data_IF_708890683064
#
_entry.id   IF_708890683064
#
_cell.length_a   1.000
_cell.length_b   1.000
_cell.length_c   1.000
_cell.angle_alpha   90.00
_cell.angle_beta   90.00
_cell.angle_gamma   90.00
#
_symmetry.space_group_name_H-M   'P 1'
#
loop_
_entity.id
_entity.type
_entity.pdbx_description
1 polymer ?
#
# COMPACT_ATOMS: atom_id res chain seq x y z
N UNK A 1 10.53 -17.21 -2.18
CA UNK A 1 9.43 -17.96 -2.38
C UNK A 1 8.07 -16.72 -2.60
N UNK A 2 8.15 -16.34 -3.84
CA UNK A 2 6.98 -15.59 -4.38
C UNK A 2 5.48 -16.36 -3.80
N UNK A 3 4.46 -15.22 -2.74
CA UNK A 3 3.59 -15.71 -2.13
C UNK A 3 2.63 -15.88 -3.71
N UNK A 4 2.20 -17.36 -3.98
CA UNK A 4 1.37 -17.72 -5.03
C UNK A 4 -0.26 -17.68 -4.75
N UNK A 5 -0.85 -17.23 -5.95
CA UNK A 5 -2.33 -16.86 -5.86
C UNK A 5 -2.88 -15.74 -5.08
N UNK A 6 -2.48 -14.55 -5.17
CA UNK A 6 -2.84 -13.13 -4.20
C UNK A 6 -4.30 -13.12 -5.25
N UNK A 7 -4.97 -12.72 -4.44
CA UNK A 7 -6.51 -12.67 -5.00
C UNK A 7 -6.54 -11.34 -5.70
N UNK A 8 -7.47 -11.24 -6.82
CA UNK A 8 -7.58 -10.11 -7.48
C UNK A 8 -8.02 -8.76 -6.58
N UNK A 9 -8.75 -9.04 -5.75
CA UNK A 9 -9.42 -7.75 -4.93
C UNK A 9 -8.10 -7.15 -4.19
N UNK A 10 -7.10 -7.94 -3.56
CA UNK A 10 -6.03 -7.58 -3.37
C UNK A 10 -5.61 -6.61 -4.13
N UNK A 11 -5.22 -7.06 -5.36
CA UNK A 11 -4.46 -5.84 -6.30
C UNK A 11 -4.80 -5.01 -6.72
N UNK A 12 -6.96 -5.04 -6.74
CA UNK A 12 -7.69 -3.52 -6.86
C UNK A 12 -7.44 -3.00 -5.40
N UNK A 13 -7.42 -3.79 -4.60
CA UNK A 13 -7.30 -2.45 -3.41
C UNK A 13 -5.78 -1.64 -3.37
N UNK A 14 -4.63 -2.37 -3.85
CA UNK A 14 -3.47 -2.17 -3.84
C UNK A 14 -3.69 -1.07 -4.78
N UNK A 15 -4.09 -1.19 -6.48
CA UNK A 15 -4.37 -0.28 -6.64
C UNK A 15 -4.72 1.33 -6.55
N UNK A 16 -6.01 0.89 -5.88
CA UNK A 16 -6.68 1.99 -5.42
C UNK A 16 -6.18 2.42 -4.44
N UNK A 17 -5.11 2.22 -3.28
CA UNK A 17 -3.90 3.00 -2.56
C UNK A 17 -2.82 3.48 -3.04
N UNK A 18 -2.66 2.79 -4.15
CA UNK A 18 -1.76 3.49 -5.30
C UNK A 18 -2.11 4.65 -5.83
N UNK A 19 -3.17 4.69 -6.12
CA UNK A 19 -3.76 5.72 -7.30
C UNK A 19 -4.04 7.30 -6.09
N UNK A 20 -4.97 6.30 -4.97
CA UNK A 20 -4.63 7.46 -3.68
C UNK A 20 -3.28 8.38 -3.47
N UNK A 21 -2.45 7.26 -3.19
CA UNK A 21 -1.01 7.93 -2.79
C UNK A 21 -0.55 8.97 -4.09
N UNK A 22 -0.92 8.73 -5.28
CA UNK A 22 -0.67 9.63 -6.32
C UNK A 22 -0.97 10.96 -6.20
N UNK A 23 -2.48 11.13 -5.87
CA UNK A 23 -3.24 11.71 -5.15
C UNK A 23 -2.45 12.89 -4.06
N UNK A 24 -2.55 12.26 -2.95
CA UNK A 24 -2.35 12.02 -1.90
C UNK A 24 -0.57 13.27 -1.77
N UNK A 25 0.16 13.12 -2.90
CA UNK A 25 1.27 13.60 -2.17
C UNK A 25 1.53 15.03 -2.21
N UNK A 26 0.65 15.89 -1.94
CA UNK A 26 0.40 17.07 -1.53
C UNK A 26 -1.03 17.53 -0.39
N UNK A 27 -1.88 16.21 -0.49
CA UNK A 27 -2.86 16.80 0.38
C UNK A 27 -2.88 16.09 1.90
N UNK A 28 -2.62 16.34 2.74
CA UNK A 28 -3.45 15.51 4.27
C UNK A 28 -4.20 15.16 4.16
N UNK A 29 -5.41 15.24 4.09
CA UNK A 29 -6.25 14.48 4.37
C UNK A 29 -6.84 13.28 3.52
N UNK A 30 -6.14 13.35 2.06
CA UNK A 30 -6.10 12.06 1.27
C UNK A 30 -4.80 11.37 2.02
N UNK A 31 -4.01 11.71 2.45
CA UNK A 31 -2.57 10.90 3.23
C UNK A 31 -3.16 10.45 4.64
N UNK A 32 -4.28 10.87 5.05
CA UNK A 32 -4.82 10.18 6.96
C UNK A 32 -5.65 9.25 5.94
N UNK A 33 -6.47 9.20 4.82
CA UNK A 33 -6.98 8.11 3.97
C UNK A 33 -6.32 7.04 3.32
N UNK A 34 -5.22 7.25 2.92
CA UNK A 34 -4.21 6.43 2.55
C UNK A 34 -4.21 5.72 3.68
N UNK A 35 -3.87 6.15 4.98
CA UNK A 35 -3.09 5.39 5.66
C UNK A 35 -4.34 4.54 6.86
N UNK A 36 -5.35 4.97 6.86
CA UNK A 36 -6.77 4.21 6.98
C UNK A 36 -6.88 2.96 5.98
N UNK A 37 -7.25 3.55 4.76
CA UNK A 37 -7.08 2.03 3.93
C UNK A 37 -6.45 1.28 4.02
N UNK A 38 -5.00 1.60 3.93
CA UNK A 38 -3.57 0.97 3.61
C UNK A 38 -3.57 -0.14 5.55
N UNK A 39 -4.50 0.10 6.42
CA UNK A 39 -4.50 -0.17 7.95
C UNK A 39 -5.44 -1.35 7.39
N UNK A 40 -6.69 -0.99 6.83
CA UNK A 40 -7.93 -1.60 6.91
C UNK A 40 -7.23 -3.01 5.59
N UNK A 41 -6.55 -2.73 4.73
CA UNK A 41 -6.13 -3.70 3.66
C UNK A 41 -4.85 -4.61 3.98
N UNK A 42 -4.23 -4.17 5.08
CA UNK A 42 -2.93 -4.77 6.41
C UNK A 42 -3.95 -6.37 6.67
N UNK A 43 -4.86 -5.77 7.79
CA UNK A 43 -5.89 -6.89 8.54
C UNK A 43 -6.42 -7.47 7.94
N UNK A 44 -6.80 -7.27 6.19
CA UNK A 44 -7.43 -8.62 5.50
C UNK A 44 -6.30 -9.23 4.67
N UNK A 45 -4.98 -9.20 4.67
CA UNK A 45 -4.12 -9.69 4.25
C UNK A 45 -3.41 -10.32 5.44
N UNK A 46 -3.34 -10.04 6.30
CA UNK A 46 -3.11 -11.27 7.33
C UNK A 46 -4.52 -12.27 7.35
N UNK A 47 -5.77 -11.77 7.63
CA UNK A 47 -7.12 -12.63 7.46
C UNK A 47 -6.80 -14.17 6.03
N UNK A 48 -6.04 -13.39 4.85
CA UNK A 48 -5.84 -14.76 3.96
C UNK A 48 -4.89 -15.21 4.03
N UNK A 49 -3.66 -15.01 5.01
CA UNK A 49 -2.10 -14.97 5.49
C UNK A 49 -1.46 -15.20 4.22
N UNK A 50 -1.69 -14.07 3.77
CA UNK A 50 -0.35 -12.93 2.81
C UNK A 50 0.42 -12.25 3.97
N UNK A 51 0.68 -13.10 4.84
CA UNK A 51 1.66 -11.97 5.73
C UNK A 51 2.77 -11.27 5.30
N UNK A 52 3.65 -11.64 3.82
CA UNK A 52 5.31 -10.60 3.25
C UNK A 52 4.33 -9.42 2.71
N UNK A 53 3.29 -10.11 1.93
CA UNK A 53 2.08 -8.65 1.78
C UNK A 53 2.13 -7.33 2.55
N UNK A 54 1.54 -8.03 3.36
CA UNK A 54 1.22 -7.31 4.89
C UNK A 54 2.86 -6.58 5.46
N UNK A 55 3.26 -7.56 5.87
CA UNK A 55 5.22 -6.70 6.85
C UNK A 55 5.10 -5.76 5.59
N UNK A 56 5.40 -6.27 4.50
CA UNK A 56 5.73 -4.64 3.10
C UNK A 56 4.87 -3.36 3.44
N UNK A 57 3.58 -3.59 2.97
CA UNK A 57 2.45 -2.75 3.26
C UNK A 57 2.74 -1.81 4.86
N UNK A 58 3.25 -2.80 6.08
CA UNK A 58 3.57 -2.23 6.98
C UNK A 58 4.73 -1.47 7.27
N UNK A 59 5.44 -1.72 6.04
CA UNK A 59 7.04 -0.65 5.86
C UNK A 59 6.71 0.33 5.18
N UNK A 60 5.60 0.86 4.52
CA UNK A 60 5.09 1.34 3.59
C UNK A 60 4.09 2.68 4.64
N UNK A 61 3.51 2.15 5.44
CA UNK A 61 2.65 2.65 6.70
C UNK A 61 3.75 3.46 7.74
N UNK A 62 4.54 2.87 8.12
CA UNK A 62 5.66 3.44 8.96
C UNK A 62 6.81 4.84 7.41
N UNK A 63 6.18 4.13 6.54
CA UNK A 63 7.12 6.00 5.80
C UNK A 63 6.57 6.75 5.88
N UNK A 64 4.92 6.78 5.42
CA UNK A 64 3.48 7.46 5.14
C UNK A 64 2.50 7.96 6.37
N UNK A 65 3.56 8.79 7.36
CA UNK A 65 2.77 9.03 8.43
C UNK A 65 2.31 10.30 8.17
N UNK A 66 0.91 10.36 8.00
CA UNK A 66 0.47 12.03 8.17
C UNK A 66 1.03 12.67 9.47
N UNK A 67 1.57 13.78 9.48
CA UNK A 67 2.33 14.78 10.46
C UNK A 67 1.05 16.23 9.72
N UNK A 68 0.38 16.44 10.81
CA UNK A 68 -0.51 17.53 10.81
C UNK A 68 0.19 18.73 10.39
N UNK A 69 1.16 19.65 9.97
CA UNK A 69 2.48 20.52 9.35
C UNK A 69 2.93 20.02 8.39
N UNK A 70 3.01 19.14 7.61
CA UNK A 70 3.91 19.26 6.81
C UNK A 70 3.38 18.22 5.30
N UNK A 71 3.71 18.63 4.26
CA UNK A 71 3.94 17.12 2.76
C UNK A 71 4.82 16.06 2.99
N UNK A 72 3.89 15.06 2.87
CA UNK A 72 4.32 13.74 3.15
C UNK A 72 6.02 13.86 2.46
N UNK A 73 7.29 13.77 3.29
CA UNK A 73 8.58 14.12 2.71
C UNK A 73 9.31 12.86 1.80
N UNK A 74 8.22 11.71 2.36
CA UNK A 74 8.64 10.42 1.67
C UNK A 74 7.86 9.91 0.56
N UNK A 75 6.98 10.87 -0.19
CA UNK A 75 5.68 10.13 -1.12
C UNK A 75 6.60 10.01 -2.47
N UNK A 76 7.57 10.31 -2.57
CA UNK A 76 8.50 9.77 -3.74
C UNK A 76 8.99 8.35 -3.68
N UNK A 77 9.61 7.96 -2.37
CA UNK A 77 10.12 6.83 -1.50
C UNK A 77 8.54 5.51 -1.40
N UNK A 78 7.63 6.34 -1.01
CA UNK A 78 5.95 5.42 -0.98
C UNK A 78 5.65 4.53 -2.26
N UNK A 79 5.81 5.73 -3.48
CA UNK A 79 5.32 5.54 -4.44
C UNK A 79 6.03 4.58 -4.74
N UNK A 80 7.32 4.52 -4.94
CA UNK A 80 8.01 3.70 -5.37
C UNK A 80 8.22 2.21 -4.52
N UNK A 81 7.95 2.16 -3.46
CA UNK A 81 7.79 0.98 -2.60
C UNK A 81 6.00 0.52 -3.01
N UNK A 82 5.47 1.49 -3.43
CA UNK A 82 3.74 0.46 -3.81
C UNK A 82 3.62 -0.16 -5.16
N UNK A 83 4.23 0.81 -5.69
CA UNK A 83 4.57 0.49 -7.47
C UNK A 83 5.08 -1.20 -7.50
N UNK A 84 6.43 -1.33 -6.78
CA UNK A 84 6.94 -2.40 -6.43
C UNK A 84 6.24 -2.90 -5.56
N UNK A 85 5.40 -3.06 -4.78
CA UNK A 85 4.78 -4.18 -3.88
C UNK A 85 3.22 -4.49 -5.34
N UNK A 86 2.68 -3.71 -5.94
CA UNK A 86 1.90 -3.90 -6.70
C UNK A 86 2.92 -4.76 -8.07
N UNK A 87 3.83 -4.47 -8.74
CA UNK A 87 4.02 -5.21 -9.75
C UNK A 87 4.53 -6.67 -9.25
N UNK A 88 5.30 -7.00 -7.89
CA UNK A 88 5.46 -8.74 -7.24
C UNK A 88 4.02 -8.99 -7.22
N UNK A 89 2.96 -8.58 -6.70
CA UNK A 89 1.48 -8.79 -6.45
C UNK A 89 1.32 -9.47 -7.76
N UNK A 90 0.89 -8.55 -8.98
CA UNK A 90 0.37 -9.04 -10.12
C UNK A 90 1.45 -9.92 -10.49
N UNK A 91 2.29 -10.62 -10.59
CA UNK A 91 3.12 -11.44 -10.85
C UNK A 91 2.61 -12.83 -9.99
N UNK A 92 2.59 -12.30 -8.73
CA UNK A 92 2.07 -13.33 -8.01
C UNK A 92 0.58 -14.10 -7.94
N UNK A 93 0.15 -13.23 -8.65
CA UNK A 93 -1.22 -13.74 -9.53
C UNK A 93 -1.35 -14.18 -10.94
N UNK A 94 -0.02 -14.29 -11.51
CA UNK A 94 -0.25 -14.70 -12.84
C UNK A 94 -0.59 -13.67 -13.95
N UNK A 95 -0.65 -12.12 -13.43
CA UNK A 95 -0.81 -11.27 -14.49
C UNK A 95 0.32 -10.32 -15.23
#
# INVERSE_FOLDING_TARGET
>A
MVEKNIPEEVIKSLQSVCQLHEEAVCNHDKCKEFSENLSSLLIRLEDIELYRLADRLMSVLLNCKPKEASHCEKANLVGEMMKGITKEAKRAAGK
#
